data_IF_993818359580
#
_entry.id   IF_993818359580
#
_cell.length_a   1.000
_cell.length_b   1.000
_cell.length_c   1.000
_cell.angle_alpha   90.00
_cell.angle_beta   90.00
_cell.angle_gamma   90.00
#
_symmetry.space_group_name_H-M   'P 1'
#
loop_
_entity.id
_entity.type
_entity.pdbx_description
1 polymer ?
#
# COMPACT_ATOMS: atom_id res chain seq x y z
N UNK A 1 55.93 3.76 -61.78
CA UNK A 1 55.14 4.70 -60.87
C UNK A 1 53.96 3.93 -60.59
N UNK A 2 53.65 3.90 -59.04
CA UNK A 2 53.58 3.41 -57.85
C UNK A 2 51.94 3.44 -57.67
N UNK A 3 51.73 1.24 -57.93
CA UNK A 3 50.06 1.72 -57.69
C UNK A 3 49.66 1.61 -55.90
N UNK A 4 49.07 2.31 -55.43
CA UNK A 4 48.51 2.69 -53.70
C UNK A 4 47.13 1.02 -53.73
N UNK A 5 47.32 0.19 -53.00
CA UNK A 5 46.20 -0.78 -52.73
C UNK A 5 46.03 0.29 -51.00
N UNK A 6 45.09 0.44 -50.58
CA UNK A 6 44.35 0.25 -49.94
C UNK A 6 44.23 -0.92 -48.64
N UNK A 7 45.12 -0.95 -47.78
CA UNK A 7 45.49 -1.89 -46.76
C UNK A 7 44.40 -1.84 -45.82
N UNK A 8 43.30 -1.95 -45.23
CA UNK A 8 42.66 -1.87 -44.28
C UNK A 8 43.50 -2.51 -42.76
N UNK A 9 43.97 -1.63 -42.03
CA UNK A 9 44.76 -2.59 -40.47
C UNK A 9 43.75 -2.57 -39.39
N UNK A 10 43.39 -3.95 -39.41
CA UNK A 10 43.49 -4.90 -38.01
C UNK A 10 43.51 -4.09 -36.94
N UNK A 11 42.42 -3.84 -35.89
CA UNK A 11 41.92 -3.39 -34.72
C UNK A 11 41.56 -4.59 -33.84
N UNK A 12 42.59 -5.94 -33.26
CA UNK A 12 41.95 -7.07 -32.70
C UNK A 12 41.78 -6.61 -31.50
N UNK A 13 40.56 -6.30 -30.75
CA UNK A 13 40.28 -6.30 -29.74
C UNK A 13 39.88 -7.82 -28.76
N UNK A 14 40.90 -8.07 -28.02
CA UNK A 14 40.53 -9.42 -27.04
C UNK A 14 39.75 -8.52 -26.27
N UNK A 15 38.18 -9.44 -26.25
CA UNK A 15 37.17 -9.37 -25.10
C UNK A 15 37.39 -10.73 -24.60
N UNK A 16 38.12 -11.41 -23.62
CA UNK A 16 37.38 -12.21 -22.72
C UNK A 16 36.53 -11.57 -21.83
N UNK A 17 34.94 -11.98 -22.52
CA UNK A 17 34.07 -11.98 -21.12
C UNK A 17 33.33 -13.39 -21.05
N UNK A 18 33.14 -14.66 -20.68
CA UNK A 18 32.37 -15.56 -20.58
C UNK A 18 31.26 -14.39 -19.99
N UNK A 19 30.24 -14.51 -20.86
CA UNK A 19 28.74 -14.45 -19.76
C UNK A 19 28.17 -15.09 -20.81
N UNK A 20 27.40 -16.32 -20.28
CA UNK A 20 26.14 -16.96 -21.08
C UNK A 20 25.29 -17.26 -21.52
N UNK A 21 25.47 -17.19 -22.73
CA UNK A 21 23.95 -16.94 -23.60
C UNK A 21 23.04 -18.64 -22.97
N UNK A 22 22.49 -18.33 -22.39
CA UNK A 22 21.15 -18.81 -22.33
C UNK A 22 19.99 -17.93 -22.28
N UNK A 23 19.36 -18.00 -23.32
CA UNK A 23 18.15 -17.76 -23.10
C UNK A 23 17.19 -17.80 -22.15
N UNK A 24 17.13 -17.21 -20.83
CA UNK A 24 15.57 -16.98 -20.32
C UNK A 24 14.62 -17.15 -20.72
N UNK A 25 13.94 -18.32 -21.06
CA UNK A 25 12.84 -19.08 -22.05
C UNK A 25 12.46 -19.62 -20.01
N UNK A 26 12.09 -18.58 -19.20
CA UNK A 26 10.75 -19.16 -18.05
C UNK A 26 11.11 -20.64 -17.49
N UNK A 27 12.28 -20.87 -17.03
CA UNK A 27 12.30 -21.87 -15.99
C UNK A 27 11.27 -21.62 -14.48
N UNK A 28 10.24 -22.58 -14.97
CA UNK A 28 9.77 -22.95 -13.63
C UNK A 28 9.69 -23.76 -12.46
N UNK A 29 11.61 -22.70 -12.18
CA UNK A 29 12.19 -23.50 -10.84
C UNK A 29 12.50 -22.70 -9.99
N UNK A 30 12.22 -23.01 -8.73
CA UNK A 30 12.48 -22.25 -7.69
C UNK A 30 13.83 -22.38 -7.48
N UNK A 31 14.66 -21.09 -7.00
CA UNK A 31 16.02 -20.82 -7.22
C UNK A 31 16.24 -19.93 -6.07
N UNK A 32 14.96 -19.22 -5.35
CA UNK A 32 15.27 -18.27 -3.99
C UNK A 32 13.63 -18.45 -3.47
N UNK A 33 14.03 -18.44 -2.01
CA UNK A 33 12.49 -18.29 -1.25
C UNK A 33 12.64 -16.88 -0.34
N UNK A 34 11.95 -15.75 -0.21
CA UNK A 34 12.01 -14.11 0.30
C UNK A 34 11.19 -14.52 1.34
N UNK A 35 11.30 -14.35 2.24
CA UNK A 35 11.40 -14.13 3.94
C UNK A 35 10.59 -12.88 3.62
N UNK A 36 9.19 -12.72 4.39
CA UNK A 36 8.45 -10.99 5.15
C UNK A 36 7.89 -11.05 6.38
N UNK A 37 7.58 -10.66 6.72
CA UNK A 37 6.83 -10.38 8.10
C UNK A 37 5.38 -9.03 8.23
N UNK A 38 4.46 -9.64 8.61
CA UNK A 38 3.19 -8.57 9.30
C UNK A 38 3.91 -7.09 9.40
N UNK A 39 4.51 -6.95 10.11
CA UNK A 39 5.51 -5.99 10.86
C UNK A 39 6.76 -6.15 10.59
N UNK A 40 7.39 -4.50 10.38
CA UNK A 40 8.99 -4.30 10.80
C UNK A 40 9.24 -4.69 11.79
N UNK A 41 8.61 -4.14 12.81
CA UNK A 41 8.88 -4.00 14.15
C UNK A 41 7.40 -4.37 15.02
N UNK A 42 7.70 -5.33 16.09
CA UNK A 42 6.45 -5.86 17.25
C UNK A 42 6.75 -5.43 18.27
N UNK A 43 5.57 -5.21 19.03
CA UNK A 43 5.36 -4.99 20.62
C UNK A 43 5.79 -6.39 21.32
N UNK A 44 6.45 -6.03 22.64
CA UNK A 44 6.89 -7.10 23.17
C UNK A 44 5.57 -8.30 23.75
N UNK A 45 5.39 -9.26 23.62
CA UNK A 45 4.58 -10.01 23.51
C UNK A 45 3.25 -10.10 22.28
N UNK A 46 3.46 -9.37 21.53
CA UNK A 46 2.49 -9.74 20.35
C UNK A 46 3.10 -10.48 19.33
N UNK A 47 2.31 -11.32 18.46
CA UNK A 47 2.37 -12.09 17.44
C UNK A 47 2.37 -11.36 16.61
N UNK A 48 3.64 -11.25 15.12
CA UNK A 48 4.06 -11.72 14.11
C UNK A 48 3.43 -12.70 13.08
N UNK A 49 3.50 -12.84 12.01
CA UNK A 49 3.17 -13.51 11.00
C UNK A 49 4.20 -13.38 10.31
N UNK A 50 4.79 -14.27 9.44
CA UNK A 50 6.22 -14.92 8.80
C UNK A 50 5.29 -15.43 7.40
N UNK A 51 5.73 -14.90 6.44
CA UNK A 51 5.25 -15.32 4.45
C UNK A 51 6.90 -15.83 4.44
N UNK A 52 7.05 -17.22 3.55
CA UNK A 52 7.91 -17.20 3.04
C UNK A 52 7.12 -17.23 1.22
N UNK A 53 7.73 -16.91 0.24
CA UNK A 53 7.26 -17.03 -1.39
C UNK A 53 8.22 -16.59 -1.63
N UNK A 54 7.94 -18.46 -2.89
CA UNK A 54 9.02 -18.47 -3.76
C UNK A 54 9.60 -17.33 -4.51
N UNK A 55 10.54 -17.46 -5.84
CA UNK A 55 10.67 -16.53 -6.72
C UNK A 55 9.67 -16.70 -7.86
N UNK A 56 8.77 -17.63 -8.02
CA UNK A 56 7.59 -17.76 -8.88
C UNK A 56 6.24 -17.37 -8.73
N UNK A 57 6.30 -16.67 -6.86
CA UNK A 57 5.08 -15.91 -6.43
C UNK A 57 4.14 -17.19 -5.54
N UNK A 58 4.76 -18.80 -5.68
CA UNK A 58 4.07 -19.42 -4.82
C UNK A 58 4.53 -18.89 -3.18
N UNK A 59 2.79 -18.70 -2.67
CA UNK A 59 3.18 -19.03 -0.91
C UNK A 59 3.71 -20.41 -0.99
N UNK A 60 4.92 -20.03 -0.19
CA UNK A 60 5.24 -21.78 0.18
C UNK A 60 5.63 -21.71 2.13
N UNK A 61 4.54 -21.09 2.63
CA UNK A 61 4.82 -20.75 3.92
C UNK A 61 4.36 -22.43 4.94
N UNK A 62 3.69 -22.42 4.49
CA UNK A 62 2.99 -24.08 5.07
C UNK A 62 3.85 -25.19 4.81
N UNK A 63 5.22 -24.81 3.90
CA UNK A 63 5.78 -26.00 3.15
C UNK A 63 7.23 -25.44 4.29
N UNK A 64 7.41 -24.38 4.88
CA UNK A 64 8.85 -23.58 5.01
C UNK A 64 8.81 -24.06 6.47
N UNK A 65 9.93 -24.04 6.93
CA UNK A 65 10.77 -24.07 8.46
C UNK A 65 11.35 -22.86 9.11
N UNK A 66 10.51 -22.18 10.00
CA UNK A 66 10.97 -21.08 10.61
C UNK A 66 12.40 -21.06 11.44
N UNK A 67 13.20 -20.24 11.21
CA UNK A 67 14.37 -20.33 12.86
C UNK A 67 14.48 -18.68 13.18
N UNK A 68 14.26 -18.33 14.58
CA UNK A 68 14.47 -17.47 15.55
C UNK A 68 15.62 -17.17 16.20
N UNK A 69 16.74 -16.58 16.16
CA UNK A 69 18.00 -16.52 15.96
C UNK A 69 18.78 -17.56 15.74
N UNK A 70 18.03 -18.50 15.00
CA UNK A 70 18.63 -19.92 14.46
C UNK A 70 18.56 -20.74 15.17
N UNK A 71 17.44 -20.74 15.78
CA UNK A 71 16.44 -21.89 16.62
C UNK A 71 15.30 -22.18 15.94
N UNK A 72 14.75 -23.40 16.14
CA UNK A 72 13.85 -23.76 15.26
C UNK A 72 11.95 -22.81 16.09
N UNK A 73 11.69 -22.08 15.21
CA UNK A 73 10.34 -22.13 15.61
C UNK A 73 9.56 -22.87 16.00
N UNK A 74 8.69 -22.71 17.25
CA UNK A 74 7.82 -24.10 17.50
C UNK A 74 6.63 -23.56 16.85
N UNK A 75 5.72 -22.08 16.58
CA UNK A 75 4.59 -21.88 16.71
C UNK A 75 4.89 -21.76 14.78
N UNK A 76 5.35 -22.18 14.46
CA UNK A 76 5.54 -22.75 12.77
C UNK A 76 5.96 -21.03 12.26
N UNK A 77 4.94 -20.35 11.55
CA UNK A 77 4.85 -18.76 10.86
C UNK A 77 4.22 -17.90 11.62
N UNK A 78 4.14 -18.47 13.05
CA UNK A 78 3.92 -17.26 14.03
C UNK A 78 4.81 -16.98 14.73
N UNK A 79 5.63 -15.90 15.19
CA UNK A 79 6.30 -15.38 16.11
C UNK A 79 6.02 -14.82 16.89
N UNK A 80 6.27 -14.64 18.57
CA UNK A 80 6.06 -14.09 19.49
C UNK A 80 7.05 -13.72 19.97
N UNK A 81 7.75 -12.21 20.38
CA UNK A 81 8.92 -12.04 20.95
C UNK A 81 9.21 -12.22 22.59
N UNK A 82 9.91 -12.44 23.22
CA UNK A 82 10.16 -12.99 24.50
C UNK A 82 10.80 -11.80 25.28
N UNK A 83 11.75 -10.85 24.69
CA UNK A 83 12.62 -10.08 25.28
C UNK A 83 12.59 -8.50 24.42
N UNK A 84 12.68 -7.44 24.58
CA UNK A 84 13.31 -6.90 23.79
C UNK A 84 14.62 -6.28 22.93
N UNK A 85 14.81 -6.16 22.00
CA UNK A 85 15.72 -6.16 21.18
C UNK A 85 15.92 -6.96 19.52
N UNK A 86 16.76 -6.95 19.04
CA UNK A 86 16.79 -7.41 17.70
C UNK A 86 16.77 -8.79 17.77
N UNK A 87 15.61 -9.42 16.56
CA UNK A 87 15.34 -11.17 16.30
C UNK A 87 15.59 -10.98 14.69
N UNK A 88 16.72 -11.98 14.08
CA UNK A 88 17.17 -12.51 13.13
C UNK A 88 16.02 -13.65 13.31
N UNK A 89 15.64 -13.59 11.72
CA UNK A 89 14.47 -14.72 11.26
C UNK A 89 15.53 -15.25 10.07
N UNK A 90 15.29 -16.65 9.74
CA UNK A 90 15.38 -17.12 8.84
C UNK A 90 14.61 -17.92 8.43
N UNK A 91 14.23 -18.40 7.03
CA UNK A 91 12.71 -19.65 6.87
C UNK A 91 13.95 -20.75 5.56
N UNK A 92 13.55 -21.84 5.91
CA UNK A 92 14.10 -22.71 4.74
C UNK A 92 12.93 -23.45 4.18
N UNK A 93 13.13 -23.45 2.53
CA UNK A 93 11.81 -24.45 2.18
C UNK A 93 12.47 -25.47 1.20
N UNK A 94 12.52 -26.17 1.16
CA UNK A 94 13.41 -27.59 0.88
C UNK A 94 14.82 -27.43 1.22
N UNK A 95 16.16 -27.13 -0.12
CA UNK A 95 17.43 -27.13 0.51
C UNK A 95 17.62 -25.81 0.36
N UNK A 96 16.63 -24.62 0.53
CA UNK A 96 16.55 -23.17 0.11
C UNK A 96 16.32 -22.84 1.08
N UNK A 97 17.72 -21.93 1.81
CA UNK A 97 17.80 -20.61 3.11
C UNK A 97 16.98 -19.21 2.42
N UNK A 98 16.30 -18.64 3.28
CA UNK A 98 16.05 -17.66 2.80
C UNK A 98 17.49 -16.52 3.36
N UNK A 99 17.61 -15.26 2.45
CA UNK A 99 18.16 -14.33 3.05
C UNK A 99 17.33 -13.97 4.97
N UNK A 100 18.43 -13.69 6.09
CA UNK A 100 18.07 -13.12 7.35
C UNK A 100 16.83 -11.84 6.68
N UNK A 101 16.06 -11.79 7.50
CA UNK A 101 14.51 -10.68 7.88
C UNK A 101 15.36 -10.40 9.56
N UNK A 102 15.44 -8.90 9.54
CA UNK A 102 15.49 -8.47 11.13
C UNK A 102 14.60 -7.83 11.48
N UNK A 103 14.33 -8.15 12.74
CA UNK A 103 12.49 -7.65 13.49
C UNK A 103 12.87 -7.17 14.67
N UNK A 104 12.60 -5.95 14.81
CA UNK A 104 12.75 -4.86 16.71
C UNK A 104 11.73 -5.41 17.13
N UNK A 105 11.79 -6.06 18.66
CA UNK A 105 11.12 -6.10 19.46
C UNK A 105 10.78 -4.83 20.33
N UNK A 106 9.77 -4.24 20.78
CA UNK A 106 10.24 -2.78 21.31
C UNK A 106 8.90 -3.03 22.69
N UNK A 107 9.19 -2.37 23.80
CA UNK A 107 8.29 -1.77 24.77
C UNK A 107 7.83 -0.18 24.37
N UNK A 108 6.32 -0.33 24.70
CA UNK A 108 5.77 1.16 24.74
C UNK A 108 6.18 1.62 26.46
N UNK A 109 6.34 3.42 25.74
CA UNK A 109 5.79 4.05 26.74
C UNK A 109 4.77 5.51 27.01
N UNK A 110 3.80 5.22 27.44
CA UNK A 110 2.79 7.03 27.26
C UNK A 110 1.53 6.03 26.46
N UNK A 111 0.70 7.42 25.83
CA UNK A 111 -0.14 6.63 24.86
C UNK A 111 -0.08 6.38 23.91
N UNK A 112 0.43 5.27 22.83
CA UNK A 112 -0.11 4.76 21.47
C UNK A 112 -1.23 4.84 20.59
N UNK A 113 -1.62 4.35 19.49
CA UNK A 113 -2.18 4.41 18.50
C UNK A 113 -2.08 3.38 17.34
N UNK A 114 -2.91 2.74 17.15
CA UNK A 114 -2.34 1.90 16.14
C UNK A 114 -2.29 2.93 14.80
N UNK A 115 -1.05 2.54 13.87
CA UNK A 115 -0.24 3.15 13.24
C UNK A 115 -1.29 2.58 11.87
N UNK A 116 -1.51 3.26 10.88
CA UNK A 116 -1.91 3.05 9.58
C UNK A 116 -1.53 3.74 8.44
N UNK A 117 -1.28 3.30 7.12
CA UNK A 117 -0.76 3.64 6.12
C UNK A 117 -1.99 4.00 5.02
N UNK A 118 -1.50 5.35 4.34
CA UNK A 118 -3.15 5.48 3.20
C UNK A 118 -2.23 4.75 1.74
N UNK A 119 -2.78 3.91 1.43
CA UNK A 119 -2.65 3.80 -0.03
C UNK A 119 -3.97 4.07 -1.13
N UNK A 120 -2.47 4.63 -1.99
CA UNK A 120 -3.78 5.82 -2.72
C UNK A 120 -3.16 4.82 -3.94
N UNK A 121 -4.21 4.71 -4.95
CA UNK A 121 -4.37 3.92 -6.36
C UNK A 121 -4.75 4.86 -7.78
N UNK A 122 -3.81 5.54 -8.13
CA UNK A 122 -4.14 6.23 -9.24
C UNK A 122 -4.54 5.50 -10.40
N UNK A 123 -6.12 5.30 -11.12
CA UNK A 123 -6.47 4.79 -11.71
C UNK A 123 -7.75 5.14 -12.67
N UNK A 124 -7.93 4.17 -13.77
CA UNK A 124 -8.98 3.78 -14.53
C UNK A 124 -9.92 3.43 -14.91
N UNK A 125 -10.97 3.03 -14.93
CA UNK A 125 -11.77 2.09 -15.78
C UNK A 125 -11.00 1.62 -17.39
N UNK A 126 -10.51 2.64 -17.91
CA UNK A 126 -10.09 2.47 -19.32
C UNK A 126 -8.33 1.59 -19.00
N UNK A 127 -8.14 1.71 -17.98
CA UNK A 127 -6.39 1.10 -17.78
C UNK A 127 -6.58 -0.27 -17.44
N UNK A 128 -5.88 -0.88 -18.46
CA UNK A 128 -5.42 -2.39 -18.57
C UNK A 128 -4.63 -2.91 -17.58
N UNK A 129 -3.33 -1.95 -17.14
CA UNK A 129 -2.80 -2.45 -16.29
C UNK A 129 -3.08 -1.70 -14.50
N UNK A 130 -4.01 -1.36 -14.56
CA UNK A 130 -4.47 -1.14 -12.93
C UNK A 130 -5.49 -2.12 -12.33
N UNK A 131 -5.54 -3.12 -12.64
CA UNK A 131 -6.10 -4.04 -11.82
C UNK A 131 -4.80 -4.61 -11.13
N UNK A 132 -3.48 -4.42 -11.35
CA UNK A 132 -2.90 -4.78 -10.35
C UNK A 132 -2.52 -4.17 -9.15
N UNK A 133 -3.46 -2.88 -8.68
CA UNK A 133 -3.16 -2.14 -7.77
C UNK A 133 -4.61 -2.85 -6.49
N UNK A 134 -5.45 -2.89 -6.78
CA UNK A 134 -6.73 -4.18 -6.21
C UNK A 134 -5.62 -5.18 -5.71
N UNK A 135 -5.34 -5.91 -6.78
CA UNK A 135 -5.12 -7.07 -6.19
C UNK A 135 -3.44 -7.09 -5.44
N UNK A 136 -2.66 -6.38 -5.25
CA UNK A 136 -1.84 -5.42 -4.28
C UNK A 136 -2.69 -5.83 -2.90
N UNK A 137 -3.30 -4.61 -2.98
CA UNK A 137 -4.27 -4.43 -2.00
C UNK A 137 -4.84 -5.39 -1.42
N UNK A 138 -5.27 -6.13 -1.94
CA UNK A 138 -5.96 -7.69 -1.16
C UNK A 138 -4.87 -8.55 -0.69
N UNK A 139 -4.06 -8.38 -1.27
CA UNK A 139 -2.55 -9.48 -1.29
C UNK A 139 -1.85 -8.59 0.43
N UNK A 140 -2.04 -7.63 0.41
CA UNK A 140 -1.67 -6.67 1.92
C UNK A 140 -2.63 -6.71 3.17
N UNK A 141 -3.85 -6.62 2.74
CA UNK A 141 -4.63 -6.71 4.00
C UNK A 141 -5.17 -8.29 4.42
N UNK A 142 -4.73 -9.28 3.45
CA UNK A 142 -4.33 -10.75 4.09
C UNK A 142 -3.50 -10.87 4.84
N UNK A 143 -1.93 -10.35 4.49
CA UNK A 143 -1.45 -10.08 5.48
C UNK A 143 -0.99 -9.25 6.93
N UNK A 144 -1.41 -7.91 6.60
CA UNK A 144 -1.72 -6.57 7.46
C UNK A 144 -2.43 -5.59 6.98
N UNK A 145 -3.90 -5.65 8.00
CA UNK A 145 -5.02 -5.08 7.55
C UNK A 145 -4.85 -3.40 8.29
N UNK A 146 -3.76 -2.97 8.39
CA UNK A 146 -3.31 -1.54 8.79
C UNK A 146 -2.91 -1.04 7.36
N UNK A 147 -3.93 -0.70 6.60
CA UNK A 147 -4.22 -0.05 5.34
C UNK A 147 -5.57 0.52 4.81
N UNK A 148 -5.64 1.64 4.30
CA UNK A 148 -6.79 2.18 4.02
C UNK A 148 -6.64 2.83 2.59
N UNK A 149 -7.33 2.35 1.52
CA UNK A 149 -7.53 2.11 0.29
C UNK A 149 -7.98 3.65 -0.32
N UNK A 150 -7.32 4.38 -0.97
CA UNK A 150 -8.74 5.41 -1.66
C UNK A 150 -8.02 5.02 -3.57
N UNK A 151 -9.13 5.31 -4.18
CA UNK A 151 -8.80 5.17 -6.12
C UNK A 151 -9.35 6.38 -6.19
N UNK A 152 -8.18 6.67 -7.02
CA UNK A 152 -8.58 8.24 -7.60
C UNK A 152 -8.27 7.93 -9.28
N UNK A 153 -9.43 8.35 -9.68
CA UNK A 153 -9.63 7.84 -10.79
C UNK A 153 -9.38 9.20 -12.14
N UNK A 154 -8.62 9.13 -13.04
CA UNK A 154 -7.43 10.24 -13.98
C UNK A 154 -8.79 10.23 -15.41
N UNK A 155 -8.55 11.47 -15.67
CA UNK A 155 -9.30 11.99 -16.89
C UNK A 155 -9.07 11.14 -18.33
N UNK A 156 -7.90 10.51 -18.29
CA UNK A 156 -7.04 9.81 -19.77
C UNK A 156 -7.60 9.15 -21.00
N UNK A 157 -7.81 8.96 -21.72
CA UNK A 157 -8.19 8.28 -23.25
C UNK A 157 -9.98 7.86 -24.01
N UNK A 158 -10.34 7.78 -22.25
CA UNK A 158 -12.20 7.37 -22.74
C UNK A 158 -12.44 8.52 -21.44
N UNK A 159 -13.78 8.81 -21.31
CA UNK A 159 -14.68 9.92 -20.24
C UNK A 159 -14.53 7.86 -19.24
N UNK A 160 -13.71 8.24 -18.17
CA UNK A 160 -13.72 7.42 -17.05
C UNK A 160 -15.21 8.34 -16.31
N UNK A 161 -16.08 7.19 -15.84
CA UNK A 161 -17.38 7.22 -14.96
C UNK A 161 -17.00 8.22 -13.92
N UNK A 162 -15.53 8.29 -13.59
CA UNK A 162 -15.77 8.10 -11.64
C UNK A 162 -14.53 9.31 -11.57
N UNK A 163 -13.90 9.91 -12.84
CA UNK A 163 -13.32 11.46 -12.65
C UNK A 163 -14.45 12.22 -11.81
N UNK A 164 -12.96 12.95 -10.86
CA UNK A 164 -13.93 14.25 -10.62
C UNK A 164 -13.29 15.37 -10.28
N UNK A 165 -13.44 16.95 -9.72
CA UNK A 165 -12.67 17.60 -9.52
C UNK A 165 -11.80 16.96 -8.08
N UNK A 166 -11.79 16.72 -7.27
CA UNK A 166 -10.96 16.06 -6.28
C UNK A 166 -9.81 14.99 -6.54
N UNK A 167 -10.30 13.91 -7.47
CA UNK A 167 -9.04 13.06 -7.97
C UNK A 167 -8.52 13.91 -8.84
N UNK A 168 -8.75 14.77 -10.02
CA UNK A 168 -8.34 15.84 -10.95
C UNK A 168 -7.32 16.90 -10.03
N UNK A 169 -7.52 16.82 -8.90
CA UNK A 169 -7.07 18.00 -7.86
C UNK A 169 -5.20 17.38 -7.29
N UNK A 170 -5.62 16.14 -7.17
CA UNK A 170 -4.54 15.22 -6.59
C UNK A 170 -3.39 14.86 -7.49
N UNK A 171 -4.02 14.18 -9.08
CA UNK A 171 -3.67 14.03 -9.79
C UNK A 171 -1.87 15.40 -10.19
N UNK A 172 -2.60 16.36 -10.23
CA UNK A 172 -2.11 17.74 -10.51
C UNK A 172 -1.03 18.20 -9.49
N UNK A 173 -1.59 17.74 -8.46
CA UNK A 173 -0.81 18.49 -7.23
C UNK A 173 0.12 17.56 -6.91
N UNK A 174 0.19 16.59 -6.84
CA UNK A 174 1.53 15.15 -7.16
C UNK A 174 1.90 14.44 -7.96
N UNK A 175 1.55 15.33 -9.11
CA UNK A 175 2.42 15.31 -10.32
C UNK A 175 2.08 13.65 -10.76
N UNK A 176 1.10 13.16 -10.90
CA UNK A 176 0.36 11.69 -11.17
C UNK A 176 0.53 12.05 -12.93
N UNK A 177 1.71 11.70 -13.63
CA UNK A 177 1.17 11.30 -15.12
C UNK A 177 0.97 10.15 -15.79
N UNK A 178 1.35 9.18 -15.17
CA UNK A 178 0.66 7.07 -15.41
C UNK A 178 -0.46 6.67 -14.76
N UNK A 179 -0.98 5.66 -15.30
CA UNK A 179 -1.70 4.96 -14.72
C UNK A 179 -1.36 3.62 -14.54
N UNK A 180 -1.57 2.44 -13.64
CA UNK A 180 -1.84 2.52 -12.80
C UNK A 180 -0.54 3.52 -11.64
N UNK A 181 -0.52 4.80 -10.89
CA UNK A 181 0.83 5.18 -9.64
C UNK A 181 0.04 4.69 -8.80
N UNK A 182 0.45 3.66 -7.52
CA UNK A 182 0.48 3.36 -6.17
C UNK A 182 1.52 4.09 -5.45
N UNK A 183 1.04 5.21 -4.05
CA UNK A 183 1.45 5.72 -3.89
C UNK A 183 1.46 5.06 -2.09
N UNK A 184 1.98 4.80 -1.58
CA UNK A 184 2.21 4.98 0.19
C UNK A 184 2.14 6.11 0.73
N UNK A 185 1.41 6.59 1.42
CA UNK A 185 1.59 7.83 2.61
C UNK A 185 1.66 9.06 1.51
N UNK A 186 1.60 9.65 0.64
CA UNK A 186 1.53 10.59 -0.60
C UNK A 186 3.44 10.77 -1.14
N UNK A 187 4.19 9.96 -0.34
CA UNK A 187 5.51 9.98 -0.78
C UNK A 187 6.48 8.68 -1.31
N UNK A 188 5.54 7.43 -1.20
CA UNK A 188 6.22 6.35 -1.59
C UNK A 188 5.97 5.61 -3.02
N UNK A 189 6.36 5.72 -3.96
CA UNK A 189 5.70 5.61 -5.13
C UNK A 189 6.31 3.79 -4.96
N UNK A 190 5.13 3.03 -5.07
CA UNK A 190 5.27 1.29 -5.34
C UNK A 190 4.92 0.81 -6.48
N UNK A 191 6.33 0.74 -7.46
CA UNK A 191 6.63 0.45 -8.90
C UNK A 191 5.53 -1.07 -9.24
N UNK A 192 5.10 -0.57 -10.15
CA UNK A 192 4.18 -1.63 -11.09
C UNK A 192 4.41 -2.56 -12.14
N UNK A 193 6.06 -2.06 -12.18
CA UNK A 193 6.90 -2.64 -13.24
C UNK A 193 7.15 -3.55 -13.46
N UNK A 194 7.35 -4.84 -12.22
CA UNK A 194 7.55 -6.21 -12.07
C UNK A 194 6.07 -6.76 -12.18
N UNK A 195 4.97 -6.30 -12.59
CA UNK A 195 4.27 -7.27 -12.45
C UNK A 195 3.42 -8.13 -11.42
N UNK A 196 4.60 -8.21 -9.84
CA UNK A 196 4.78 -8.64 -9.22
C UNK A 196 3.77 -8.26 -8.51
N UNK A 197 2.13 -8.88 -7.77
CA UNK A 197 1.30 -8.73 -7.10
C UNK A 197 1.11 -9.25 -5.64
N UNK A 198 2.36 -10.54 -5.14
CA UNK A 198 1.80 -11.08 -3.93
C UNK A 198 2.58 -10.55 -2.99
N UNK A 199 4.07 -9.78 -3.72
CA UNK A 199 4.68 -9.42 -2.59
C UNK A 199 4.90 -8.28 -2.79
N UNK A 200 4.29 -8.24 -1.20
CA UNK A 200 3.61 -6.63 -0.74
C UNK A 200 4.71 -5.72 0.56
N UNK A 201 6.23 -6.97 0.53
CA UNK A 201 6.82 -6.26 1.42
C UNK A 201 7.17 -4.73 1.33
N UNK A 202 7.36 -4.16 0.33
CA UNK A 202 6.96 -2.41 -0.27
C UNK A 202 6.19 -1.96 0.70
N UNK A 203 4.57 -1.96 0.88
CA UNK A 203 4.11 -1.43 1.75
C UNK A 203 4.11 -1.67 3.36
N UNK A 204 4.42 -2.77 3.61
CA UNK A 204 4.59 -3.06 4.90
C UNK A 204 5.79 -2.64 5.33
N UNK A 205 6.92 -2.38 4.86
CA UNK A 205 7.86 -1.39 5.56
C UNK A 205 7.67 -0.08 6.37
N UNK A 206 6.29 0.15 5.73
CA UNK A 206 5.80 1.81 6.15
C UNK A 206 4.54 1.56 6.90
N UNK A 207 4.32 0.55 7.82
CA UNK A 207 3.37 0.38 8.75
C UNK A 207 4.27 0.23 10.16
N UNK A 208 4.06 1.16 10.76
CA UNK A 208 4.96 1.16 11.77
C UNK A 208 4.07 0.36 13.27
N UNK A 209 4.57 0.40 14.30
CA UNK A 209 4.44 -0.86 15.22
C UNK A 209 3.45 -0.30 16.06
N UNK A 210 3.25 1.49 16.15
CA UNK A 210 2.47 2.39 16.53
C UNK A 210 2.61 4.21 16.30
N UNK A 211 1.64 4.65 16.57
CA UNK A 211 1.62 6.00 15.94
C UNK A 211 1.41 7.21 17.53
N UNK A 212 1.69 7.99 17.33
CA UNK A 212 1.47 9.22 18.66
C UNK A 212 0.59 10.09 18.48
N UNK A 213 -0.30 9.28 17.24
CA UNK A 213 -1.21 10.25 16.61
C UNK A 213 -2.56 9.19 16.69
N UNK A 214 -3.63 9.40 17.21
CA UNK A 214 -4.87 8.79 17.25
C UNK A 214 -5.92 9.54 16.28
N UNK A 215 -6.48 8.90 15.77
CA UNK A 215 -8.25 9.17 14.90
C UNK A 215 -9.26 8.79 15.46
N UNK A 216 -10.23 9.44 15.54
CA UNK A 216 -11.39 8.77 15.74
C UNK A 216 -12.41 9.30 14.53
N UNK A 217 -13.76 8.70 14.49
CA UNK A 217 -14.57 9.28 13.97
C UNK A 217 -15.64 9.11 13.89
N UNK A 218 -16.38 9.65 13.80
CA UNK A 218 -18.35 9.28 13.91
C UNK A 218 -19.13 9.69 12.96
N UNK A 219 -19.92 8.75 12.34
CA UNK A 219 -20.58 9.10 11.45
C UNK A 219 -21.93 8.97 11.48
N UNK A 220 -22.47 9.63 10.72
CA UNK A 220 -24.25 9.68 10.93
C UNK A 220 -24.79 10.02 9.37
N UNK A 221 -25.42 9.13 8.71
CA UNK A 221 -26.75 9.08 7.30
C UNK A 221 -27.81 9.83 7.77
N UNK A 222 -28.00 10.70 7.52
CA UNK A 222 -29.49 10.97 7.55
C UNK A 222 -29.96 11.17 6.12
N UNK A 223 -31.00 10.95 5.90
CA UNK A 223 -31.57 10.90 4.17
C UNK A 223 -30.41 10.80 3.07
N UNK A 224 -29.70 11.75 2.62
CA UNK A 224 -29.16 12.32 1.41
C UNK A 224 -28.05 12.85 2.42
N UNK A 225 -28.02 12.67 3.59
CA UNK A 225 -26.84 13.45 4.26
C UNK A 225 -25.56 13.16 4.91
N UNK A 226 -24.32 12.43 4.94
CA UNK A 226 -23.18 12.19 5.86
C UNK A 226 -23.02 12.86 6.35
N UNK A 227 -22.87 13.12 8.30
CA UNK A 227 -22.46 14.31 8.59
C UNK A 227 -21.64 13.73 10.18
N UNK A 228 -20.81 14.42 10.66
CA UNK A 228 -20.50 13.88 12.06
C UNK A 228 -19.22 14.99 12.34
N UNK A 229 -18.35 14.14 12.93
CA UNK A 229 -17.39 14.95 14.25
C UNK A 229 -16.03 13.65 13.71
N UNK A 230 -14.78 14.30 13.67
CA UNK A 230 -13.89 13.51 13.84
C UNK A 230 -12.19 14.29 15.23
N UNK A 231 -11.84 13.52 15.50
CA UNK A 231 -10.77 13.82 16.69
C UNK A 231 -9.57 13.23 16.40
N UNK A 232 -8.62 13.79 16.40
CA UNK A 232 -6.91 13.78 16.56
C UNK A 232 -6.37 14.13 17.77
N UNK A 233 -6.50 12.85 18.14
CA UNK A 233 -5.42 13.15 19.60
C UNK A 233 -3.69 12.55 19.05
N UNK A 234 -3.12 13.73 19.92
CA UNK A 234 -1.95 13.67 20.34
C UNK A 234 -0.87 13.12 21.60
N UNK A 235 0.06 11.99 21.21
CA UNK A 235 1.05 11.73 22.63
C UNK A 235 2.00 12.26 22.54
N UNK A 236 2.47 13.02 21.54
CA UNK A 236 3.35 13.72 21.29
C UNK A 236 3.63 15.42 21.19
N UNK A 237 4.43 15.93 20.84
CA UNK A 237 4.25 17.22 20.46
C UNK A 237 4.79 17.08 18.98
N UNK A 238 4.02 18.05 18.22
CA UNK A 238 3.81 18.15 16.39
C UNK A 238 3.76 19.76 16.59
N UNK A 239 4.52 19.85 15.12
CA UNK A 239 4.52 20.84 14.46
C UNK A 239 3.94 21.10 12.75
N UNK A 240 3.47 22.17 12.67
CA UNK A 240 2.80 22.18 10.88
C UNK A 240 2.57 20.94 10.10
N UNK A 241 1.43 20.23 10.98
CA UNK A 241 0.44 19.23 10.57
C UNK A 241 -0.64 19.66 9.83
N UNK A 242 -1.03 19.42 8.60
CA UNK A 242 -2.35 19.19 8.12
C UNK A 242 -3.44 18.06 7.96
N UNK A 243 -4.63 18.18 8.36
CA UNK A 243 -5.39 16.75 7.52
C UNK A 243 -6.03 16.78 6.58
N UNK A 244 -6.44 15.95 5.97
CA UNK A 244 -7.25 15.65 4.64
C UNK A 244 -8.38 14.98 4.95
N UNK A 245 -9.79 15.27 4.45
CA UNK A 245 -10.99 14.67 4.84
C UNK A 245 -11.35 14.46 3.59
N UNK A 246 -11.28 12.63 2.90
CA UNK A 246 -11.90 12.33 1.55
C UNK A 246 -13.23 12.13 2.05
N UNK A 247 -14.03 11.79 1.23
CA UNK A 247 -15.43 11.30 0.46
C UNK A 247 -15.63 10.19 0.12
N UNK A 248 -15.51 9.37 0.11
CA UNK A 248 -15.34 7.89 -0.81
C UNK A 248 -16.73 7.12 -0.79
N UNK A 249 -16.78 6.75 -1.98
CA UNK A 249 -17.70 5.42 -2.11
C UNK A 249 -17.12 4.29 -2.42
N UNK A 250 -17.43 2.90 -2.05
CA UNK A 250 -17.15 2.01 -1.77
C UNK A 250 -17.66 0.76 -2.77
N UNK A 251 -17.42 -0.38 -2.51
CA UNK A 251 -18.01 -1.51 -3.59
C UNK A 251 -18.77 -1.16 -4.95
N UNK A 252 -18.21 0.02 -5.80
CA UNK A 252 -19.04 0.44 -7.20
C UNK A 252 -18.34 -0.91 -7.96
N UNK A 253 -19.37 -1.74 -8.87
CA UNK A 253 -19.55 -2.81 -9.89
C UNK A 253 -19.33 -1.49 -11.05
N UNK A 254 -18.34 -1.99 -12.12
CA UNK A 254 -17.63 -1.23 -12.96
C UNK A 254 -17.72 -2.21 -14.11
N UNK A 255 -17.18 -1.99 -15.66
CA UNK A 255 -16.49 -2.82 -16.27
C UNK A 255 -14.98 -2.23 -16.28
N UNK A 256 -14.04 -2.90 -16.17
CA UNK A 256 -12.49 -2.93 -15.85
C UNK A 256 -11.35 -3.34 -17.39
N UNK A 257 -10.81 -2.38 -17.94
CA UNK A 257 -9.50 -3.30 -18.71
C UNK A 257 -8.50 -4.30 -17.85
N UNK A 258 -8.41 -5.03 -18.72
CA UNK A 258 -7.28 -5.71 -18.07
C UNK A 258 -6.25 -6.51 -18.69
N UNK A 259 -5.02 -6.18 -18.57
CA UNK A 259 -4.13 -6.84 -19.66
C UNK A 259 -3.58 -7.99 -18.87
N UNK A 260 -3.96 -8.64 -17.75
CA UNK A 260 -3.32 -9.88 -16.88
C UNK A 260 -3.95 -10.83 -16.67
N UNK A 261 -3.53 -11.23 -18.31
CA UNK A 261 -3.86 -13.06 -19.22
C UNK A 261 -2.96 -13.78 -18.44
N UNK A 262 -2.04 -14.27 -18.16
CA UNK A 262 -0.79 -15.14 -18.26
C UNK A 262 0.22 -14.96 -19.09
N UNK A 263 0.08 -13.95 -20.26
CA UNK A 263 1.18 -13.65 -21.61
C UNK A 263 2.10 -12.86 -21.21
N UNK A 264 3.43 -12.78 -22.05
CA UNK A 264 3.88 -11.71 -21.58
C UNK A 264 4.58 -10.90 -20.31
N UNK A 265 4.83 -12.46 -19.61
CA UNK A 265 4.83 -12.30 -18.32
C UNK A 265 4.17 -11.50 -17.59
N UNK A 266 3.27 -11.53 -17.38
CA UNK A 266 1.73 -10.58 -16.94
C UNK A 266 1.35 -12.39 -15.86
N UNK A 267 0.81 -11.87 -14.43
CA UNK A 267 0.16 -13.20 -14.08
C UNK A 267 -1.57 -13.09 -14.40
N UNK A 268 -2.05 -14.67 -14.14
CA UNK A 268 -3.71 -14.87 -14.47
C UNK A 268 -4.26 -13.79 -13.21
N UNK A 269 -5.02 -12.92 -13.77
CA UNK A 269 -5.80 -12.18 -12.72
C UNK A 269 -7.32 -11.93 -13.42
N UNK A 270 -8.15 -12.10 -12.28
CA UNK A 270 -9.54 -11.74 -12.78
C UNK A 270 -9.93 -12.81 -14.50
N UNK A 271 -9.55 -14.24 -14.04
CA UNK A 271 -9.55 -14.87 -15.11
C UNK A 271 -9.33 -14.69 -16.52
N UNK A 272 -8.05 -13.77 -16.47
CA UNK A 272 -7.71 -12.96 -17.93
C UNK A 272 -8.52 -12.32 -18.84
N UNK A 273 -10.00 -12.28 -18.27
CA UNK A 273 -10.83 -11.83 -19.16
C UNK A 273 -10.23 -10.34 -19.75
N UNK A 274 -10.27 -9.72 -20.78
CA UNK A 274 -9.91 -8.38 -21.01
C UNK A 274 -10.57 -7.40 -20.46
N UNK A 275 -11.93 -7.73 -20.43
CA UNK A 275 -12.91 -6.30 -19.39
C UNK A 275 -13.19 -7.44 -18.36
N UNK A 276 -12.98 -6.76 -17.12
CA UNK A 276 -14.03 -7.37 -15.81
C UNK A 276 -15.53 -6.80 -16.03
N UNK A 277 -16.61 -7.66 -16.00
CA UNK A 277 -17.57 -6.60 -16.13
C UNK A 277 -17.93 -6.26 -14.59
N UNK A 278 -18.12 -6.48 -13.61
CA UNK A 278 -18.08 -6.31 -12.51
C UNK A 278 -17.10 -6.07 -11.47
N UNK A 279 -16.13 -5.65 -12.37
CA UNK A 279 -14.92 -5.09 -11.17
C UNK A 279 -15.63 -4.38 -10.10
N UNK A 280 -14.74 -4.89 -8.74
CA UNK A 280 -14.82 -4.09 -7.87
C UNK A 280 -14.41 -2.89 -7.35
N UNK A 281 -14.64 -1.45 -7.48
CA UNK A 281 -13.60 -0.85 -7.13
C UNK A 281 -13.81 -0.40 -5.69
N UNK A 282 -12.85 -0.15 -4.64
CA UNK A 282 -12.91 0.18 -3.57
C UNK A 282 -12.52 1.60 -3.34
N UNK A 283 -12.68 2.23 -2.41
CA UNK A 283 -13.35 3.52 -2.18
C UNK A 283 -12.78 4.79 -2.76
N UNK A 284 -13.76 4.77 -3.86
CA UNK A 284 -13.38 5.71 -5.27
C UNK A 284 -13.65 6.98 -4.31
N UNK A 285 -12.87 7.86 -5.00
CA UNK A 285 -12.56 9.51 -4.46
C UNK A 285 -13.99 9.91 -4.96
N UNK A 286 -14.87 10.61 -3.80
CA UNK A 286 -16.17 10.90 -4.76
C UNK A 286 -15.93 12.78 -4.44
N UNK A 287 -15.34 13.25 -2.94
CA UNK A 287 -15.03 14.50 -2.63
C UNK A 287 -13.72 14.49 -1.45
N UNK A 288 -13.58 15.80 -1.89
CA UNK A 288 -13.06 15.79 -0.39
C UNK A 288 -13.75 17.59 0.53
N UNK A 289 -13.53 17.36 1.85
CA UNK A 289 -14.29 18.16 2.76
C UNK A 289 -12.85 19.45 3.29
N UNK A 290 -11.51 19.04 2.37
CA UNK A 290 -10.49 20.16 2.77
C UNK A 290 -9.40 20.02 1.40
N UNK A 291 -9.25 21.61 1.64
CA UNK A 291 -8.04 21.96 0.09
C UNK A 291 -7.12 20.71 0.26
N UNK A 292 -6.93 20.42 -1.43
CA UNK A 292 -6.07 19.11 -1.70
C UNK A 292 -4.83 19.04 -1.42
N UNK A 293 -4.30 20.29 -0.72
CA UNK A 293 -2.93 20.35 0.07
C UNK A 293 -3.25 20.55 1.62
N UNK A 294 -4.19 19.75 1.79
CA UNK A 294 -4.47 19.65 3.51
C UNK A 294 -5.03 20.81 4.14
N UNK A 295 -6.12 20.76 5.46
CA UNK A 295 -6.40 22.08 6.53
C UNK A 295 -5.60 21.69 7.53
N UNK A 296 -4.56 23.01 7.87
CA UNK A 296 -3.67 23.11 8.91
C UNK A 296 -4.48 22.80 10.13
N UNK A 297 -3.96 21.98 10.99
CA UNK A 297 -3.74 21.41 12.75
C UNK A 297 -3.17 22.82 13.25
N UNK A 298 -4.07 23.49 14.12
CA UNK A 298 -3.21 24.85 14.74
C UNK A 298 -2.52 24.30 15.62
N UNK A 299 -1.02 24.61 15.56
CA UNK A 299 -0.13 24.21 16.40
C UNK A 299 -0.75 23.99 18.13
N UNK A 300 -1.52 24.41 18.44
CA UNK A 300 -1.57 24.20 20.43
C UNK A 300 -2.92 23.62 20.47
N UNK A 301 -3.23 23.08 18.82
CA UNK A 301 -4.00 21.61 19.20
C UNK A 301 -2.95 20.43 18.90
N UNK A 302 -1.91 20.49 18.46
CA UNK A 302 -1.36 19.48 18.20
C UNK A 302 0.31 19.08 19.16
N UNK A 303 -0.10 19.36 20.49
CA UNK A 303 0.73 19.24 21.66
C UNK A 303 0.40 17.93 22.01
N UNK A 304 1.22 17.00 23.02
CA UNK A 304 0.88 16.14 24.00
C UNK A 304 -0.20 16.53 24.25
N UNK A 305 -1.08 15.28 24.48
CA UNK A 305 -2.49 15.32 25.61
C UNK A 305 -3.38 16.39 24.48
N UNK A 306 -3.26 17.15 24.20
CA UNK A 306 -4.42 17.62 23.04
C UNK A 306 -4.89 16.76 22.53
N UNK A 307 -6.08 17.28 21.82
CA UNK A 307 -6.87 16.92 20.63
C UNK A 307 -7.55 17.82 19.91
N UNK A 308 -7.24 17.42 18.89
CA UNK A 308 -7.90 18.68 17.41
C UNK A 308 -9.37 18.21 17.19
N UNK A 309 -10.52 18.19 17.19
CA UNK A 309 -11.68 18.04 16.85
C UNK A 309 -12.91 19.14 15.86
N UNK A 310 -12.86 18.61 14.76
CA UNK A 310 -13.93 19.43 14.00
C UNK A 310 -14.91 18.23 13.10
N UNK A 311 -16.35 19.19 13.01
CA UNK A 311 -17.22 18.82 12.20
C UNK A 311 -17.58 19.09 10.78
N UNK A 312 -17.98 18.02 10.19
CA UNK A 312 -18.21 17.45 9.08
C UNK A 312 -19.23 17.53 8.20
N UNK A 313 -19.37 17.88 7.02
CA UNK A 313 -21.34 17.49 6.45
C UNK A 313 -21.16 16.66 5.18
N UNK A 314 -21.15 16.47 4.62
CA UNK A 314 -21.65 15.83 3.02
C UNK A 314 -22.89 16.00 2.42
N UNK A 315 -23.66 16.55 1.05
CA UNK A 315 -24.75 16.37 0.57
C UNK A 315 -24.55 15.05 -0.27
N UNK A 316 -24.58 13.89 -0.51
CA UNK A 316 -24.86 12.81 -0.93
C UNK A 316 -25.28 13.04 -2.77
N UNK A 317 -24.81 12.83 -3.95
CA UNK A 317 -25.86 13.10 -5.30
C UNK A 317 -26.23 11.47 -5.23
N UNK A 318 -27.62 11.54 -6.00
CA UNK A 318 -28.48 11.00 -6.42
C UNK A 318 -27.72 10.01 -6.98
N UNK A 319 -27.12 9.62 -7.60
CA UNK A 319 -26.54 9.01 -8.04
C UNK A 319 -25.47 7.82 -7.44
N UNK A 320 -25.17 8.37 -6.21
CA UNK A 320 -24.08 7.24 -5.13
C UNK A 320 -24.68 6.12 -4.56
N UNK A 321 -24.33 5.38 -3.94
CA UNK A 321 -25.11 4.36 -3.47
C UNK A 321 -24.77 4.36 -1.95
N UNK A 322 -25.31 5.19 -0.77
CA UNK A 322 -25.27 5.95 0.19
C UNK A 322 -24.66 5.31 1.56
N UNK A 323 -25.09 3.73 0.85
CA UNK A 323 -24.91 2.98 2.30
C UNK A 323 -23.64 2.31 2.04
N UNK A 324 -22.89 2.72 0.88
CA UNK A 324 -21.40 2.08 0.33
C UNK A 324 -20.32 3.53 0.51
N UNK A 325 -21.16 4.93 1.20
CA UNK A 325 -20.06 6.37 1.68
C UNK A 325 -19.25 5.91 2.77
N UNK A 326 -18.31 6.26 2.78
CA UNK A 326 -17.35 6.22 3.60
C UNK A 326 -16.70 7.40 3.82
N UNK A 327 -16.20 8.14 4.91
CA UNK A 327 -15.11 8.99 5.52
C UNK A 327 -13.17 8.61 5.76
N UNK A 328 -12.72 9.55 4.99
CA UNK A 328 -10.88 8.64 5.64
C UNK A 328 -10.77 10.36 6.01
N UNK A 329 -9.98 10.51 7.14
CA UNK A 329 -8.98 11.46 7.58
C UNK A 329 -7.97 10.49 7.82
N UNK A 330 -7.18 11.73 6.88
CA UNK A 330 -5.54 11.63 7.31
C UNK A 330 -4.91 12.83 8.00
N UNK A 331 -3.97 12.63 8.43
CA UNK A 331 -3.22 13.41 9.45
C UNK A 331 -1.55 13.76 8.42
N UNK A 332 -1.17 14.60 7.79
CA UNK A 332 0.25 14.92 7.10
C UNK A 332 0.98 15.78 7.83
N UNK A 333 2.32 15.32 7.73
CA UNK A 333 3.70 16.27 8.62
C UNK A 333 4.12 17.64 7.26
N UNK A 334 4.67 18.24 7.30
CA UNK A 334 4.99 19.20 6.69
C UNK A 334 5.77 19.02 5.47
N UNK A 335 6.14 17.99 5.13
CA UNK A 335 6.88 16.74 3.84
C UNK A 335 5.50 16.07 3.20
N UNK A 336 4.19 16.54 3.57
CA UNK A 336 3.32 16.36 3.05
C UNK A 336 2.89 14.57 3.17
N UNK A 337 4.35 13.99 3.91
CA UNK A 337 3.95 12.43 3.89
C UNK A 337 2.62 12.41 5.16
N UNK A 338 1.83 11.30 5.18
CA UNK A 338 0.76 10.75 6.10
C UNK A 338 0.99 10.00 6.78
N UNK A 339 1.47 10.24 8.19
CA UNK A 339 1.47 9.70 9.51
C UNK A 339 0.66 9.19 10.47
N UNK A 340 -0.91 9.22 10.24
CA UNK A 340 -1.97 8.06 10.12
C UNK A 340 -3.03 8.54 9.56
N UNK A 341 -3.70 7.51 9.50
CA UNK A 341 -5.10 7.34 8.73
C UNK A 341 -6.19 6.68 9.03
N UNK A 342 -6.86 6.97 8.71
CA UNK A 342 -8.38 6.14 9.49
C UNK A 342 -9.90 6.00 8.58
N UNK A 343 -10.70 5.52 8.22
CA UNK A 343 -11.62 5.06 7.64
C UNK A 343 -12.43 4.80 8.34
N UNK A 344 -13.93 5.55 7.77
CA UNK A 344 -15.15 5.12 9.07
C UNK A 344 -16.73 4.94 7.64
N UNK A 345 -17.36 4.08 8.13
CA UNK A 345 -18.36 3.53 7.25
C UNK A 345 -19.50 4.70 7.53
N UNK A 346 -20.81 4.89 6.53
CA UNK A 346 -21.78 5.47 6.98
C UNK A 346 -22.25 4.78 8.87
N UNK A 347 -23.21 5.47 9.66
CA UNK A 347 -23.55 5.06 10.87
C UNK A 347 -22.98 4.29 11.96
N UNK A 348 -21.39 4.94 11.87
CA UNK A 348 -20.19 4.41 12.72
C UNK A 348 -19.70 4.88 13.71
N UNK A 349 -19.01 4.77 14.88
CA UNK A 349 -18.23 5.26 15.95
C UNK A 349 -17.36 4.58 16.20
N UNK A 350 -16.06 5.10 15.59
CA UNK A 350 -14.73 4.70 15.63
C UNK A 350 -14.14 5.40 16.91
N UNK A 351 -14.02 4.98 18.23
CA UNK A 351 -13.24 5.52 18.96
C UNK A 351 -11.71 5.35 19.07
N UNK A 352 -11.02 6.25 19.55
CA UNK A 352 -9.95 5.90 19.52
C UNK A 352 -9.11 4.22 19.42
N UNK A 353 -8.81 4.23 18.83
CA UNK A 353 -7.84 2.81 18.97
C UNK A 353 -6.53 2.68 19.43
N UNK A 354 -6.23 2.95 20.56
CA UNK A 354 -4.92 2.88 21.68
C UNK A 354 -4.51 1.40 21.65
N UNK A 355 -2.90 1.47 21.62
CA UNK A 355 -2.62 -0.69 21.61
C UNK A 355 -2.15 -0.71 23.50
#
# INVERSE_FOLDING_TARGET
MKKTLLLLTMFVLFLNSCAGSESDEGMNIVTYVKLSSSESAVLLGNSIKLIATDNLNNDVTGQSTFYINGELNSDHNIFVPTHIGEYTITAKYQSITTKPLTINSISLTGVNFVHRILFEDFTGTWCGNCPIASARFDKLIEQNNKAVFVGLHGPTVQTDPFTNEASTAFINQLGIWAYPTILINHIAEWSTSNNNYTDVSFPLQYIQPYSKVGIAINTKLESNVISGDFSIAFAADYSNLKTLIYVVEDQIKYPQHNYFNGSGGKPLLYGGLPIVPDYVNHNVLRALLTPVTGEAIPANNSQNNNTYLKNFSYNIPSNFVKENMKIIVAVLNSQNEVINVREAKVNTTNALETL
#
